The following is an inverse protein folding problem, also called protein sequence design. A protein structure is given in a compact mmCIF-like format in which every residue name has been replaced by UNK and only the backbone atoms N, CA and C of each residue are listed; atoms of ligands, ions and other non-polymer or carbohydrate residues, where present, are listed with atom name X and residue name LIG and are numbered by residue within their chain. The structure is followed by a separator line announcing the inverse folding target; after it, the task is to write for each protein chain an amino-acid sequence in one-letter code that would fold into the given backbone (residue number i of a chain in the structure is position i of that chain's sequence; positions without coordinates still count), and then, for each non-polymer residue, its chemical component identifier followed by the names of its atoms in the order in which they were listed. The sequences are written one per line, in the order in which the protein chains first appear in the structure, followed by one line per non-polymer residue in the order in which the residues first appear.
data_IF_556636223843
#
_entry.id   IF_556636223843
#
_cell.length_a   1.000
_cell.length_b   1.000
_cell.length_c   1.000
_cell.angle_alpha   90.00
_cell.angle_beta   90.00
_cell.angle_gamma   90.00
#
_symmetry.space_group_name_H-M   'P 1'
#
loop_
_entity.id
_entity.type
_entity.pdbx_description
1 polymer ?
#
# COMPACT_ATOMS: atom_id res chain seq x y z
N UNK A 1 -30.78 35.19 2.02
CA UNK A 1 -30.43 33.90 2.08
C UNK A 1 -30.77 33.06 3.50
N UNK A 2 -31.18 31.80 2.93
CA UNK A 2 -31.46 30.94 4.33
C UNK A 2 -30.64 30.48 4.95
N UNK A 3 -30.80 30.23 6.23
CA UNK A 3 -29.93 29.87 7.13
C UNK A 3 -29.08 28.17 6.69
N UNK A 4 -30.42 27.37 6.01
CA UNK A 4 -29.56 26.21 5.21
C UNK A 4 -28.35 26.36 4.24
N UNK A 5 -28.70 27.79 3.34
CA UNK A 5 -27.91 27.69 2.35
C UNK A 5 -26.58 28.33 2.78
N UNK A 6 -26.41 29.15 3.97
CA UNK A 6 -25.28 29.25 4.88
C UNK A 6 -24.69 28.60 5.48
N UNK A 7 -25.30 27.33 5.57
CA UNK A 7 -24.58 25.97 6.52
C UNK A 7 -24.48 25.33 5.62
N UNK A 8 -24.87 25.22 4.22
CA UNK A 8 -24.37 24.72 3.13
C UNK A 8 -23.09 25.03 2.87
N UNK A 9 -22.84 25.88 2.53
CA UNK A 9 -21.37 26.91 2.10
C UNK A 9 -20.38 26.21 2.82
N UNK A 10 -20.49 26.16 4.62
CA UNK A 10 -19.84 26.10 5.31
C UNK A 10 -18.93 23.98 4.99
N UNK A 11 -19.93 22.95 4.41
CA UNK A 11 -19.51 22.26 4.12
C UNK A 11 -18.28 22.48 3.12
N UNK A 12 -17.25 21.13 3.29
CA UNK A 12 -16.04 20.81 2.11
C UNK A 12 -15.87 20.02 2.81
N UNK A 13 -15.62 19.23 1.75
CA UNK A 13 -14.74 18.13 1.46
C UNK A 13 -13.60 18.19 1.98
N UNK A 14 -13.09 17.05 2.91
CA UNK A 14 -12.01 16.54 3.00
C UNK A 14 -10.98 16.18 2.27
N UNK A 15 -9.65 16.07 2.39
CA UNK A 15 -8.82 15.88 1.54
C UNK A 15 -8.62 14.70 2.32
N UNK A 16 -7.84 13.46 1.32
CA UNK A 16 -7.18 12.56 2.02
C UNK A 16 -5.83 12.46 3.01
N UNK A 17 -5.08 13.74 2.76
CA UNK A 17 -4.45 13.68 3.62
C UNK A 17 -4.48 14.58 4.97
N UNK A 18 -5.68 15.17 4.80
CA UNK A 18 -6.21 15.28 6.21
C UNK A 18 -6.87 14.52 7.14
N UNK A 19 -7.48 13.67 6.15
CA UNK A 19 -8.57 12.33 6.90
C UNK A 19 -7.06 11.74 7.33
N UNK A 20 -5.91 11.20 6.64
CA UNK A 20 -5.13 10.69 7.47
C UNK A 20 -4.23 11.31 8.67
N UNK A 21 -3.95 12.59 8.45
CA UNK A 21 -3.24 12.81 9.06
C UNK A 21 -4.32 13.71 10.48
N UNK A 22 -5.41 13.44 10.52
CA UNK A 22 -6.50 13.63 12.01
C UNK A 22 -6.88 12.35 12.35
N UNK A 23 -6.39 10.96 11.70
CA UNK A 23 -7.20 9.84 12.06
C UNK A 23 -5.86 8.98 12.54
N UNK A 24 -4.50 9.36 12.29
CA UNK A 24 -3.27 8.65 12.15
C UNK A 24 -3.28 6.86 12.85
N UNK A 25 -3.59 7.69 14.24
CA UNK A 25 -4.08 6.51 15.26
C UNK A 25 -5.41 5.19 14.92
N UNK A 26 -6.36 5.65 14.56
CA UNK A 26 -7.24 4.68 13.70
C UNK A 26 -6.53 3.91 12.50
N UNK A 27 -5.56 4.77 12.22
CA UNK A 27 -5.07 3.87 10.74
C UNK A 27 -3.96 2.74 11.09
N UNK A 28 -3.61 3.04 12.57
CA UNK A 28 -2.39 1.97 12.84
C UNK A 28 -1.12 3.39 12.39
N UNK A 29 -0.84 4.00 12.45
CA UNK A 29 0.36 4.99 12.20
C UNK A 29 0.84 5.98 12.96
N UNK A 30 -0.09 5.45 14.82
CA UNK A 30 0.08 7.05 15.72
C UNK A 30 1.69 6.76 16.22
N UNK A 31 2.75 6.03 15.99
CA UNK A 31 3.93 5.67 16.03
C UNK A 31 4.79 5.07 15.19
N UNK A 32 6.15 5.39 15.27
CA UNK A 32 7.28 4.55 14.16
C UNK A 32 7.46 3.69 14.33
N UNK A 33 6.95 2.57 15.60
CA UNK A 33 7.33 1.37 15.43
C UNK A 33 6.30 0.27 15.09
N UNK A 34 4.93 0.52 15.27
CA UNK A 34 3.27 0.02 14.79
C UNK A 34 3.50 0.90 13.36
N UNK A 35 3.71 1.97 12.98
CA UNK A 35 3.75 2.11 11.41
C UNK A 35 4.66 1.07 11.02
N UNK A 36 5.99 0.33 10.73
CA UNK A 36 6.70 -0.48 10.29
C UNK A 36 5.83 -2.02 10.32
N UNK A 37 5.42 -2.35 11.38
CA UNK A 37 4.31 -3.61 12.09
C UNK A 37 3.13 -3.50 10.82
N UNK A 38 2.69 -1.92 10.13
CA UNK A 38 1.06 -2.12 9.93
C UNK A 38 2.04 -2.26 8.10
N UNK A 39 2.62 -1.59 7.74
CA UNK A 39 3.38 -1.77 6.13
C UNK A 39 3.47 -2.93 6.40
N UNK A 40 3.98 -3.83 6.82
CA UNK A 40 4.26 -5.50 6.74
C UNK A 40 3.11 -5.72 6.39
N UNK A 41 2.24 -6.01 7.81
CA UNK A 41 1.43 -6.05 7.77
C UNK A 41 0.37 -6.28 6.91
N UNK A 42 -0.10 -5.49 6.26
CA UNK A 42 -0.97 -5.15 4.92
C UNK A 42 -0.39 -5.83 3.67
N UNK A 43 1.21 -5.61 3.23
CA UNK A 43 1.57 -6.12 2.43
C UNK A 43 1.53 -7.55 2.64
N UNK A 44 1.81 -8.16 3.31
CA UNK A 44 1.68 -9.76 3.53
C UNK A 44 0.51 -10.53 3.84
N UNK A 45 -0.16 -9.85 4.38
CA UNK A 45 -1.57 -9.77 4.39
C UNK A 45 -2.77 -10.02 3.06
N UNK A 46 -1.97 -8.93 1.56
CA UNK A 46 -2.24 -8.77 0.49
C UNK A 46 -1.80 -9.97 -0.35
N UNK A 47 -0.21 -10.16 0.25
CA UNK A 47 0.31 -11.48 -0.47
C UNK A 47 -0.39 -12.91 -0.25
N UNK A 48 -0.88 -12.79 0.85
CA UNK A 48 -1.17 -14.09 1.39
C UNK A 48 -2.82 -14.82 1.10
N UNK A 49 -3.48 -13.41 0.84
CA UNK A 49 -5.14 -13.33 0.28
C UNK A 49 -4.96 -13.67 -1.24
N UNK A 50 -3.98 -13.16 -2.14
CA UNK A 50 -3.85 -13.04 -3.39
C UNK A 50 -3.46 -14.90 -3.57
N UNK A 51 -2.56 -15.26 -3.25
CA UNK A 51 -2.44 -16.70 -2.75
C UNK A 51 -3.35 -17.61 -2.71
N UNK A 52 -3.82 -17.26 -1.50
CA UNK A 52 -5.40 -18.01 -1.67
C UNK A 52 -6.26 -18.31 -2.26
N UNK A 53 -6.93 -16.80 -3.07
CA UNK A 53 -7.42 -17.01 -4.36
C UNK A 53 -7.35 -17.81 -5.28
N UNK A 54 -5.63 -17.53 -5.92
CA UNK A 54 -5.34 -18.56 -6.74
C UNK A 54 -5.33 -20.13 -6.46
N UNK A 55 -5.35 -20.29 -5.46
CA UNK A 55 -4.82 -21.82 -4.77
C UNK A 55 -3.25 -22.16 -4.92
N UNK A 56 -2.53 -20.82 -4.78
CA UNK A 56 -1.06 -21.36 -4.78
C UNK A 56 -0.76 -21.24 -3.49
N UNK A 57 -0.03 -22.16 -3.33
CA UNK A 57 1.15 -21.92 -1.25
C UNK A 57 1.93 -20.94 -1.42
N UNK A 58 1.80 -19.78 -0.55
CA UNK A 58 2.22 -18.79 -0.26
C UNK A 58 3.80 -18.95 0.06
N UNK A 59 4.32 -17.96 -0.64
CA UNK A 59 5.92 -17.69 -0.52
C UNK A 59 6.12 -16.51 0.02
N UNK A 60 6.08 -16.21 0.90
CA UNK A 60 6.40 -14.65 0.86
C UNK A 60 7.72 -14.07 1.38
N UNK A 61 8.78 -12.87 0.74
CA UNK A 61 9.67 -12.38 1.68
C UNK A 61 9.82 -11.47 2.00
N UNK A 62 10.04 -11.07 3.27
CA UNK A 62 9.90 -9.65 3.52
C UNK A 62 11.64 -8.89 4.00
N UNK A 63 11.67 -7.86 3.35
CA UNK A 63 13.03 -6.97 3.59
C UNK A 63 13.20 -6.09 4.17
N UNK A 64 13.99 -5.80 5.44
CA UNK A 64 13.79 -4.63 5.83
C UNK A 64 15.17 -4.11 5.61
N UNK A 65 15.51 -2.85 5.54
CA UNK A 65 17.17 -2.54 4.94
C UNK A 65 16.93 -0.60 5.73
N UNK A 66 17.86 -0.39 6.44
CA UNK A 66 18.07 0.35 7.51
C UNK A 66 18.63 1.90 5.63
N UNK A 67 17.29 3.28 6.08
CA UNK A 67 17.96 3.81 4.67
C UNK A 67 18.36 5.43 5.22
N UNK A 68 18.36 5.26 6.26
CA UNK A 68 19.02 6.66 7.34
C UNK A 68 18.58 6.83 8.50
N UNK A 69 17.70 7.85 9.40
CA UNK A 69 17.85 7.99 10.46
C UNK A 69 16.39 7.89 11.00
N UNK A 70 15.71 7.15 11.37
CA UNK A 70 14.66 6.39 11.35
C UNK A 70 13.63 6.65 10.50
N UNK A 71 14.30 6.04 9.14
CA UNK A 71 13.92 5.90 7.54
C UNK A 71 14.30 4.30 7.50
N UNK A 72 13.21 3.47 6.78
CA UNK A 72 13.98 2.27 6.50
C UNK A 72 13.55 1.70 5.07
N UNK A 73 13.59 1.11 4.19
CA UNK A 73 13.58 0.55 3.20
C UNK A 73 12.68 -1.02 3.51
N UNK A 74 11.19 -1.24 2.70
CA UNK A 74 10.33 -2.17 3.36
C UNK A 74 10.32 -3.09 2.08
N UNK A 75 10.46 -4.14 1.45
CA UNK A 75 10.34 -4.27 0.56
C UNK A 75 9.37 -6.07 1.18
N UNK A 76 8.29 -6.31 -0.07
CA UNK A 76 7.59 -7.46 0.35
C UNK A 76 7.19 -8.06 -1.21
N UNK A 77 8.25 -9.72 -1.42
CA UNK A 77 7.61 -9.96 -2.22
C UNK A 77 6.58 -11.30 -2.28
N UNK A 78 5.71 -11.71 -3.11
CA UNK A 78 4.69 -12.75 -2.97
C UNK A 78 5.22 -13.63 -4.13
N UNK A 79 4.96 -14.58 -4.21
CA UNK A 79 4.23 -15.77 -5.04
C UNK A 79 3.34 -15.95 -5.56
N UNK A 80 2.20 -14.62 -5.54
CA UNK A 80 0.96 -14.95 -6.39
C UNK A 80 0.53 -14.88 -7.62
N UNK A 81 -0.73 -14.64 -7.62
CA UNK A 81 -1.10 -14.60 -9.38
C UNK A 81 -0.18 -13.19 -10.05
N UNK A 82 -0.10 -12.19 -9.46
CA UNK A 82 0.57 -10.87 -9.65
C UNK A 82 -0.72 -10.38 -10.14
N UNK A 83 -0.94 -9.09 -10.63
CA UNK A 83 -1.03 -7.67 -10.52
C UNK A 83 -1.57 -7.51 -12.49
N UNK A 84 -2.43 -7.04 -12.85
CA UNK A 84 -2.38 -7.06 -14.69
C UNK A 84 -2.09 -5.19 -14.50
N UNK A 85 -1.21 -4.96 -15.08
CA UNK A 85 -0.94 -3.32 -15.69
C UNK A 85 -1.71 -2.35 -15.17
N UNK A 86 -2.72 -2.29 -16.00
CA UNK A 86 -3.97 -1.60 -15.68
C UNK A 86 -4.65 -1.31 -14.43
N UNK A 87 -4.14 -2.40 -13.41
CA UNK A 87 -4.89 -2.46 -11.84
C UNK A 87 -3.93 -1.67 -10.99
N UNK A 88 -2.29 -1.53 -11.09
CA UNK A 88 -1.72 -1.55 -9.88
C UNK A 88 -1.81 0.14 -9.98
N UNK A 89 -2.23 0.80 -10.51
CA UNK A 89 -1.86 2.44 -9.95
C UNK A 89 -3.27 2.31 -9.70
N UNK A 90 -4.37 2.02 -9.91
CA UNK A 90 -5.73 1.80 -8.85
C UNK A 90 -5.78 1.18 -7.49
N UNK A 91 -5.05 -0.12 -7.67
CA UNK A 91 -4.76 -0.89 -6.22
C UNK A 91 -4.20 -0.18 -5.32
N UNK A 92 -2.89 0.49 -5.56
CA UNK A 92 -1.91 1.33 -4.82
C UNK A 92 -1.76 2.55 -4.55
N UNK A 93 -2.71 3.02 -5.74
CA UNK A 93 -2.53 4.76 -6.05
C UNK A 93 -4.35 5.23 -5.28
N UNK A 94 -5.15 4.87 -5.01
CA UNK A 94 -6.27 5.18 -4.64
C UNK A 94 -7.05 4.63 -3.54
N UNK A 95 -7.11 5.63 -2.14
CA UNK A 95 -7.74 5.08 -1.23
C UNK A 95 -9.10 4.49 -0.99
N UNK A 96 -9.69 3.32 -0.54
CA UNK A 96 -10.94 2.75 -0.75
C UNK A 96 -11.36 2.30 -1.61
N UNK A 97 -10.18 1.77 -2.78
CA UNK A 97 -10.32 0.94 -3.85
C UNK A 97 -9.30 -0.51 -4.09
N UNK A 98 -10.49 -1.67 -3.99
CA UNK A 98 -10.42 -2.91 -4.09
C UNK A 98 -11.56 -3.65 -4.16
N UNK A 99 -10.87 -4.80 -4.84
CA UNK A 99 -12.49 -5.98 -4.95
C UNK A 99 -12.58 -6.62 -3.70
N UNK A 100 -12.31 -6.27 -2.56
CA UNK A 100 -12.56 -6.59 -1.23
C UNK A 100 -13.46 -5.84 -0.55
N UNK A 101 -14.45 -4.90 -1.57
CA UNK A 101 -15.61 -4.17 -1.08
C UNK A 101 -17.00 -4.89 -1.41
N UNK A 102 -16.91 -5.68 -2.31
CA UNK A 102 -18.06 -5.99 -3.17
C UNK A 102 -17.99 -7.70 -3.74
N UNK A 103 -17.59 -8.46 -2.61
CA UNK A 103 -17.11 -10.02 -2.30
C UNK A 103 -17.27 -10.64 -0.93
N UNK A 104 -18.18 -11.11 -0.78
CA UNK A 104 -18.75 -11.57 0.49
C UNK A 104 -17.64 -12.81 0.60
N UNK A 105 -16.43 -12.77 1.05
CA UNK A 105 -15.78 -13.87 1.06
C UNK A 105 -14.73 -13.14 2.42
N UNK A 106 -14.55 -14.35 3.60
CA UNK A 106 -13.98 -13.60 4.60
C UNK A 106 -12.63 -13.86 4.05
N UNK A 107 -11.75 -12.45 4.58
CA UNK A 107 -10.46 -12.07 4.18
C UNK A 107 -9.72 -11.53 4.82
N UNK A 108 -8.13 -11.38 5.21
CA UNK A 108 -7.35 -11.15 6.07
C UNK A 108 -7.25 -9.39 6.39
N UNK A 109 -7.71 -8.53 5.05
CA UNK A 109 -8.35 -7.21 5.05
C UNK A 109 -9.60 -6.61 5.07
N UNK A 110 -10.46 -5.68 5.39
CA UNK A 110 -11.89 -5.69 5.79
C UNK A 110 -12.29 -4.30 5.58
N UNK A 111 -11.09 -2.90 5.88
CA UNK A 111 -11.72 -1.81 5.65
C UNK A 111 -11.09 -0.81 4.41
N UNK A 112 -10.59 -1.86 3.65
CA UNK A 112 -10.36 -1.26 2.04
C UNK A 112 -9.04 0.41 2.25
N UNK A 113 -8.49 0.36 3.21
CA UNK A 113 -7.57 1.41 3.35
C UNK A 113 -6.38 0.69 3.00
N UNK A 114 -5.79 -0.60 3.41
CA UNK A 114 -5.25 -1.23 3.50
C UNK A 114 -3.50 -0.69 2.81
N UNK A 115 -3.47 -1.53 1.73
CA UNK A 115 -1.77 -1.14 1.16
C UNK A 115 -1.59 -0.10 0.81
N UNK A 116 -3.23 0.71 0.45
CA UNK A 116 -3.02 2.53 -0.21
C UNK A 116 -2.74 3.05 1.12
N UNK A 117 -2.74 2.94 2.37
CA UNK A 117 -2.59 3.43 3.48
C UNK A 117 -0.85 3.79 3.66
N UNK A 118 -0.32 2.26 3.46
CA UNK A 118 1.02 2.32 3.52
C UNK A 118 2.00 3.47 2.58
N UNK A 119 1.38 3.09 0.94
CA UNK A 119 2.19 3.90 -0.24
C UNK A 119 1.75 5.73 0.81
N UNK A 120 0.75 5.59 1.30
CA UNK A 120 0.29 7.25 1.42
C UNK A 120 1.26 7.72 2.75
N UNK A 121 1.46 6.58 4.04
CA UNK A 121 2.67 6.97 4.63
C UNK A 121 3.51 7.26 4.19
N UNK A 122 4.14 6.35 3.06
CA UNK A 122 6.02 6.34 3.01
C UNK A 122 5.49 7.73 2.28
N UNK A 123 4.77 8.73 1.51
CA UNK A 123 5.04 9.16 0.90
C UNK A 123 4.92 10.62 1.80
N UNK A 124 4.38 10.40 2.95
CA UNK A 124 4.04 11.61 3.68
C UNK A 124 5.22 12.00 4.29
N UNK A 125 5.67 10.70 5.08
CA UNK A 125 6.80 10.26 5.89
C UNK A 125 8.06 11.06 5.06
N UNK A 126 8.60 10.40 3.72
CA UNK A 126 9.72 10.38 3.61
C UNK A 126 10.02 11.32 2.16
N UNK A 127 8.56 11.73 1.31
CA UNK A 127 8.03 12.09 -0.26
C UNK A 127 8.28 11.11 -1.39
N UNK A 128 9.26 9.92 -1.04
CA UNK A 128 9.92 8.94 -1.94
C UNK A 128 8.42 8.33 -2.56
N UNK A 129 8.71 7.82 -3.87
CA UNK A 129 7.11 7.32 -4.38
C UNK A 129 7.42 5.45 -3.90
N UNK A 130 6.56 4.55 -4.14
CA UNK A 130 6.49 3.46 -3.89
C UNK A 130 6.58 3.09 -5.27
N UNK A 131 7.61 1.56 -5.10
CA UNK A 131 7.74 0.77 -6.04
C UNK A 131 6.99 -0.58 -5.97
N UNK A 132 6.41 -0.85 -7.12
CA UNK A 132 5.72 -1.73 -7.24
C UNK A 132 6.50 -2.74 -8.34
N UNK A 133 5.92 -3.75 -8.51
CA UNK A 133 7.05 -4.98 -9.59
C UNK A 133 6.09 -5.92 -9.41
N UNK A 134 5.08 -6.25 -10.69
CA UNK A 134 4.55 -7.74 -10.75
C UNK A 134 4.75 -8.24 -12.15
N UNK A 135 4.57 -9.13 -12.09
CA UNK A 135 4.50 -10.30 -13.17
C UNK A 135 3.48 -11.28 -13.15
N UNK A 136 2.78 -11.79 -14.38
CA UNK A 136 1.47 -12.28 -14.13
C UNK A 136 1.80 -14.08 -15.19
N UNK A 137 3.28 -14.22 -15.38
CA UNK A 137 3.49 -15.89 -15.50
C UNK A 137 3.53 -15.64 -17.17
N UNK A 138 3.49 -14.57 -17.87
CA UNK A 138 3.54 -14.50 -19.43
C UNK A 138 4.77 -13.72 -19.62
N UNK A 139 5.88 -13.77 -19.01
CA UNK A 139 7.13 -13.52 -19.08
C UNK A 139 7.27 -11.88 -19.10
N UNK A 140 6.41 -11.49 -19.07
CA UNK A 140 6.62 -9.66 -19.18
C UNK A 140 6.67 -9.25 -17.49
N UNK A 141 7.45 -7.96 -16.99
CA UNK A 141 7.53 -8.34 -15.86
C UNK A 141 7.44 -6.40 -15.94
N UNK A 142 6.38 -6.05 -15.48
CA UNK A 142 5.88 -4.31 -15.20
C UNK A 142 6.45 -3.50 -13.82
N UNK A 143 7.32 -3.02 -13.72
CA UNK A 143 7.50 -2.19 -13.22
C UNK A 143 7.00 -0.52 -13.03
N UNK A 144 6.29 -0.46 -11.49
CA UNK A 144 5.55 1.39 -11.15
C UNK A 144 6.50 2.14 -10.52
N UNK A 145 6.52 3.46 -10.51
CA UNK A 145 7.11 3.97 -9.34
C UNK A 145 5.70 5.06 -9.11
N UNK A 146 4.90 4.87 -7.99
CA UNK A 146 3.81 5.29 -7.51
C UNK A 146 3.72 6.52 -6.45
N UNK A 147 2.67 7.64 -6.79
CA UNK A 147 2.48 8.57 -5.66
C UNK A 147 1.03 8.48 -5.81
N UNK A 148 0.35 9.16 -4.55
CA UNK A 148 -0.69 9.79 -4.41
C UNK A 148 -1.47 11.04 -4.19
N UNK A 149 -2.35 11.11 -5.43
CA UNK A 149 -2.85 13.05 -5.14
C UNK A 149 -3.46 13.32 -3.89
N UNK A 150 -2.65 13.65 -3.07
CA UNK A 150 -3.93 13.43 -1.91
C UNK A 150 -5.04 14.42 -1.44
N UNK A 151 -5.01 15.19 -2.67
CA UNK A 151 -6.21 16.67 -2.92
C UNK A 151 -7.45 15.36 -3.58
N UNK A 152 -7.26 14.83 -4.78
CA UNK A 152 -8.27 14.13 -5.87
C UNK A 152 -7.84 12.48 -5.46
N UNK A 153 -7.37 11.73 -4.46
CA UNK A 153 -7.56 10.35 -4.45
C UNK A 153 -7.49 9.81 -6.02
N UNK A 154 -6.27 10.13 -6.47
CA UNK A 154 -5.88 9.50 -6.90
C UNK A 154 -4.73 8.81 -7.89
N UNK A 155 -3.99 7.95 -8.12
CA UNK A 155 -2.79 7.58 -8.82
C UNK A 155 -1.48 8.66 -9.63
N UNK A 156 -0.73 9.16 -8.84
CA UNK A 156 0.03 9.70 -9.62
C UNK A 156 1.11 8.53 -10.44
N UNK A 157 1.50 8.07 -11.93
CA UNK A 157 2.74 7.21 -12.14
C UNK A 157 3.63 8.09 -12.25
N UNK A 158 4.66 7.91 -11.96
CA UNK A 158 6.37 8.68 -11.34
C UNK A 158 7.18 8.07 -12.87
N UNK A 159 7.36 6.62 -12.86
CA UNK A 159 8.05 6.29 -13.64
C UNK A 159 6.83 4.90 -13.80
N UNK A 160 7.52 4.35 -15.13
CA UNK A 160 7.04 2.88 -15.38
C UNK A 160 7.52 2.53 -16.77
N UNK A 161 8.06 0.97 -16.17
CA UNK A 161 8.40 0.15 -17.12
C UNK A 161 8.02 -1.05 -17.51
N UNK A 162 8.24 -1.51 -18.71
CA UNK A 162 7.66 -3.02 -18.97
C UNK A 162 8.99 -3.73 -19.61
N UNK A 163 9.51 -4.91 -18.89
CA UNK A 163 10.82 -6.06 -19.70
C UNK A 163 10.39 -7.44 -19.51
N UNK A 164 10.68 -7.65 -20.70
CA UNK A 164 10.48 -9.53 -21.15
C UNK A 164 11.92 -9.87 -20.81
N UNK A 165 11.55 -11.24 -19.98
CA UNK A 165 12.48 -12.03 -19.89
C UNK A 165 12.07 -13.46 -18.82
N UNK A 166 12.71 -13.31 -17.70
CA UNK A 166 12.09 -14.79 -16.69
C UNK A 166 10.59 -14.98 -16.58
N UNK A 167 10.24 -15.84 -16.32
CA UNK A 167 8.68 -16.44 -16.25
C UNK A 167 8.85 -16.45 -14.89
N UNK A 168 8.13 -15.68 -14.00
CA UNK A 168 7.88 -15.88 -12.86
C UNK A 168 6.41 -15.34 -12.58
N UNK A 169 5.36 -15.23 -11.30
CA UNK A 169 4.25 -14.58 -11.26
C UNK A 169 4.79 -14.62 -9.88
N UNK A 170 3.86 -13.45 -9.19
CA UNK A 170 3.64 -12.62 -8.07
C UNK A 170 3.74 -10.81 -7.76
N UNK A 171 4.01 -10.27 -6.80
CA UNK A 171 3.84 -9.06 -6.66
C UNK A 171 5.51 -8.59 -5.92
N UNK A 172 6.05 -7.09 -6.09
CA UNK A 172 7.23 -7.37 -4.93
C UNK A 172 6.75 -5.56 -4.91
N UNK A 173 6.77 -5.27 -4.22
CA UNK A 173 6.12 -3.81 -3.26
C UNK A 173 6.93 -3.39 -2.21
N UNK A 174 7.38 -2.20 -2.75
CA UNK A 174 8.30 -1.04 -1.83
C UNK A 174 8.65 -0.27 -1.70
N UNK A 175 8.35 0.09 -0.50
CA UNK A 175 8.70 1.06 0.44
C UNK A 175 9.44 1.63 1.12
N UNK A 176 9.77 3.47 1.25
CA UNK A 176 10.66 4.47 1.75
C UNK A 176 9.58 4.88 3.14
N UNK A 177 9.54 4.86 4.16
CA UNK A 177 8.97 5.11 5.40
C UNK A 177 9.74 5.56 6.81
N UNK A 178 9.25 6.49 7.00
CA UNK A 178 9.87 6.87 8.67
C UNK A 178 9.21 6.02 9.43
N UNK A 179 10.36 4.41 10.04
CA UNK A 179 9.73 3.99 10.90
C UNK A 179 10.91 3.50 11.81
N UNK A 180 11.01 2.16 13.10
CA UNK A 180 11.86 2.29 14.05
C UNK A 180 11.18 1.07 14.30
N UNK A 181 12.84 0.04 13.54
CA UNK A 181 12.60 -1.24 13.80
C UNK A 181 12.75 -1.64 15.44
N UNK A 182 12.26 -2.39 16.00
CA UNK A 182 13.08 -2.60 17.76
C UNK A 182 12.93 -4.15 17.82
N UNK A 183 13.62 -4.71 18.28
CA UNK A 183 13.94 -6.28 18.35
C UNK A 183 13.01 -6.34 19.70
N UNK A 184 11.73 -6.37 19.95
CA UNK A 184 10.79 -7.24 20.95
C UNK A 184 9.43 -7.80 20.50
N UNK A 185 9.04 -8.50 21.44
CA UNK A 185 7.94 -9.82 21.02
C UNK A 185 6.69 -8.89 20.29
N UNK A 186 6.52 -7.37 20.29
CA UNK A 186 5.79 -6.85 19.69
C UNK A 186 6.16 -6.11 18.04
N UNK A 187 7.28 -6.33 17.87
CA UNK A 187 8.02 -5.61 16.29
C UNK A 187 7.71 -7.14 15.26
N UNK A 188 8.31 -6.80 14.53
CA UNK A 188 8.56 -7.58 13.58
C UNK A 188 9.78 -8.75 13.50
N UNK A 189 9.49 -9.99 13.46
CA UNK A 189 10.63 -10.77 13.38
C UNK A 189 11.61 -10.76 12.20
N UNK A 190 12.83 -10.66 12.58
CA UNK A 190 14.15 -10.64 11.02
C UNK A 190 13.90 -12.18 10.61
#
# INVERSE_FOLDING_TARGET
MGIAEEMGRRQRAISVSEFFEKNRHLLGYDNKAKAMLMIVKEAVDNGLDACDEAGILPEIYVRIKEAGPDKHQIAIRDNGPGIVREQIPKIFGRLLYGSKFHRLKQNRGQQGLGISCAVLYSQLTTGSPTTIVSSTGDGKTHRYQLRIDVARNRPIIVETSAEEGEVWHGVDVGFVAECTYRENKQSVIE
#
